data_IF_788975858341
#
_entry.id   IF_788975858341
#
_cell.length_a   1.000
_cell.length_b   1.000
_cell.length_c   1.000
_cell.angle_alpha   90.00
_cell.angle_beta   90.00
_cell.angle_gamma   90.00
#
_symmetry.space_group_name_H-M   'P 1'
#
loop_
_entity.id
_entity.type
_entity.pdbx_description
1 polymer ?
#
# COMPACT_ATOMS: atom_id res chain seq x y z
N UNK A 1 -18.13 7.53 14.60
CA UNK A 1 -18.24 8.65 13.33
C UNK A 1 -16.43 9.13 13.70
N UNK A 2 -16.34 10.00 14.66
CA UNK A 2 -14.77 10.36 14.80
C UNK A 2 -13.80 9.33 15.18
N UNK A 3 -13.96 8.04 15.05
CA UNK A 3 -12.90 6.95 14.58
C UNK A 3 -12.73 7.10 12.87
N UNK A 4 -13.37 6.88 12.13
CA UNK A 4 -13.64 7.04 10.59
C UNK A 4 -12.90 8.87 10.42
N UNK A 5 -13.60 9.52 10.77
CA UNK A 5 -12.66 11.11 10.57
C UNK A 5 -11.54 11.19 10.64
N UNK A 6 -10.67 10.48 11.68
CA UNK A 6 -9.19 9.96 12.32
C UNK A 6 -8.59 9.38 10.96
N UNK A 7 -9.17 8.20 10.46
CA UNK A 7 -8.10 7.44 9.50
C UNK A 7 -7.96 8.07 8.37
N UNK A 8 -9.20 8.83 8.03
CA UNK A 8 -9.83 9.33 6.51
C UNK A 8 -8.10 10.89 6.48
N UNK A 9 -7.73 11.11 7.54
CA UNK A 9 -7.03 12.24 7.60
C UNK A 9 -5.41 11.51 7.97
N UNK A 10 -5.49 10.81 8.64
CA UNK A 10 -4.36 9.76 8.51
C UNK A 10 -3.57 9.01 6.60
N UNK A 11 -5.06 8.31 6.33
CA UNK A 11 -4.36 7.94 4.95
C UNK A 11 -3.82 9.60 3.92
N UNK A 12 -4.55 10.49 4.17
CA UNK A 12 -4.37 11.36 3.31
C UNK A 12 -3.01 12.42 3.78
N UNK A 13 -2.94 12.50 5.00
CA UNK A 13 -1.46 12.90 5.48
C UNK A 13 -0.46 11.87 4.47
N UNK A 14 -0.61 10.81 5.01
CA UNK A 14 0.83 9.69 4.35
C UNK A 14 0.58 9.52 3.03
N UNK A 15 -0.84 9.96 2.38
CA UNK A 15 -0.33 9.76 0.57
C UNK A 15 0.54 10.82 0.77
N UNK A 16 0.08 11.77 1.00
CA UNK A 16 1.34 13.58 1.30
C UNK A 16 2.32 12.98 1.00
N UNK A 17 3.18 12.60 2.35
CA UNK A 17 4.13 12.48 2.40
C UNK A 17 4.73 11.77 1.80
N UNK A 18 4.50 10.53 1.53
CA UNK A 18 5.11 9.06 0.18
C UNK A 18 5.20 10.32 -1.34
N UNK A 19 4.36 10.76 -1.59
CA UNK A 19 3.94 11.47 -2.87
C UNK A 19 4.96 12.37 -2.62
N UNK A 20 5.24 13.91 -1.76
CA UNK A 20 6.45 14.34 -1.75
C UNK A 20 7.77 13.92 -2.03
N UNK A 21 8.01 12.77 -1.18
CA UNK A 21 9.27 12.42 -1.26
C UNK A 21 9.99 11.57 -2.77
N UNK A 22 8.48 10.67 -3.24
CA UNK A 22 8.93 9.72 -4.50
C UNK A 22 8.75 10.65 -5.24
N UNK A 23 7.94 11.91 -5.31
CA UNK A 23 7.22 12.09 -6.77
C UNK A 23 6.47 11.25 -7.67
N UNK A 24 5.59 10.55 -7.00
CA UNK A 24 4.89 9.14 -8.00
C UNK A 24 3.67 9.15 -7.29
N UNK A 25 2.87 8.78 -8.78
CA UNK A 25 1.45 8.71 -8.06
C UNK A 25 1.36 7.16 -8.73
N UNK A 26 1.86 6.26 -8.87
CA UNK A 26 1.86 4.86 -9.21
C UNK A 26 3.34 3.97 -8.83
N UNK A 27 3.40 3.11 -7.95
CA UNK A 27 4.25 1.76 -7.52
C UNK A 27 3.83 0.83 -8.14
N UNK A 28 5.60 0.94 -8.76
CA UNK A 28 6.20 -0.82 -9.04
C UNK A 28 6.30 -1.45 -8.02
N UNK A 29 6.94 -2.89 -8.01
CA UNK A 29 7.68 -3.44 -7.02
C UNK A 29 8.76 -2.96 -6.83
N UNK A 30 9.33 -2.14 -7.26
CA UNK A 30 10.98 -1.80 -6.73
C UNK A 30 10.56 -0.07 -6.04
N UNK A 31 9.69 0.03 -6.49
CA UNK A 31 9.03 1.33 -5.81
C UNK A 31 8.63 0.80 -3.94
N UNK A 32 7.72 -0.10 -4.17
CA UNK A 32 7.49 -0.50 -2.72
C UNK A 32 8.46 -1.54 -1.76
N UNK A 33 9.42 -2.05 -2.46
CA UNK A 33 10.47 -2.71 -1.94
C UNK A 33 11.42 -1.55 -0.90
N UNK A 34 11.62 -0.14 -1.83
CA UNK A 34 12.09 1.32 -1.78
C UNK A 34 11.05 1.69 0.06
N UNK A 35 9.94 1.80 -0.28
CA UNK A 35 9.12 2.17 0.68
C UNK A 35 9.07 1.77 1.82
N UNK A 36 9.07 0.20 1.82
CA UNK A 36 8.44 -1.15 2.85
C UNK A 36 10.01 -1.65 3.18
N UNK A 37 11.36 -1.41 2.68
CA UNK A 37 12.59 -2.21 2.91
C UNK A 37 12.11 -3.60 3.10
N UNK A 38 11.12 -4.68 2.43
CA UNK A 38 11.06 -5.58 1.96
C UNK A 38 12.07 -6.00 0.94
N UNK A 39 12.50 -6.98 0.86
CA UNK A 39 12.84 -7.96 -0.44
C UNK A 39 11.76 -8.10 -1.25
N UNK A 40 12.49 -8.23 -2.33
CA UNK A 40 11.39 -8.47 -3.66
C UNK A 40 10.77 -9.71 -3.78
N UNK A 41 10.99 -10.75 -2.65
CA UNK A 41 9.76 -11.65 -3.22
C UNK A 41 9.02 -11.70 -2.87
N UNK A 42 9.11 -11.01 -0.79
CA UNK A 42 8.40 -10.92 -0.37
C UNK A 42 7.32 -9.79 -0.76
N UNK A 43 7.85 -8.78 -0.98
CA UNK A 43 6.84 -7.78 -2.09
C UNK A 43 6.37 -8.30 -3.26
N UNK A 44 6.79 -9.07 -4.10
CA UNK A 44 6.23 -9.78 -4.97
C UNK A 44 5.00 -10.90 -4.70
N UNK A 45 4.63 -11.50 -3.62
CA UNK A 45 4.03 -12.45 -2.76
C UNK A 45 3.10 -11.29 -2.17
N UNK A 46 3.05 -10.52 -1.49
CA UNK A 46 2.47 -9.24 -1.16
C UNK A 46 1.66 -8.83 -2.92
N UNK A 47 2.43 -8.26 -3.45
CA UNK A 47 1.71 -7.85 -4.67
C UNK A 47 0.77 -8.91 -5.71
N UNK A 48 1.08 -10.32 -5.11
CA UNK A 48 0.57 -11.41 -5.73
C UNK A 48 -1.17 -11.94 -5.37
N UNK A 49 -1.41 -11.06 -3.78
CA UNK A 49 -2.85 -11.67 -3.02
C UNK A 49 -3.93 -11.04 -3.95
N UNK A 50 -5.09 -11.70 -3.38
CA UNK A 50 -6.21 -10.89 -4.95
C UNK A 50 -6.48 -9.78 -4.11
N UNK A 51 -6.11 -9.50 -2.95
CA UNK A 51 -7.39 -8.51 -1.87
C UNK A 51 -5.74 -7.23 -1.91
N UNK A 52 -5.01 -7.26 -2.47
CA UNK A 52 -3.76 -6.61 -2.29
C UNK A 52 -4.42 -5.45 -4.16
N UNK A 53 -4.47 -4.35 -3.99
CA UNK A 53 -5.22 -3.68 -5.32
C UNK A 53 -4.53 -2.74 -5.96
N UNK A 54 -3.60 -4.11 -6.96
CA UNK A 54 -2.89 -3.65 -7.80
C UNK A 54 -3.49 -3.87 -9.24
N UNK A 55 -3.15 -2.75 -10.13
CA UNK A 55 -3.73 -3.05 -11.96
C UNK A 55 -2.58 -3.57 -12.63
N UNK A 56 -3.28 -4.44 -13.39
CA UNK A 56 -2.09 -4.83 -14.71
C UNK A 56 -1.67 -3.83 -15.74
N UNK A 57 -0.50 -2.90 -16.09
CA UNK A 57 -0.49 -2.42 -17.30
C UNK A 57 0.21 -3.23 -18.27
N UNK A 58 0.10 -4.21 -19.22
CA UNK A 58 0.42 -4.82 -19.66
C UNK A 58 1.32 -6.19 -18.98
N UNK A 59 2.47 -6.56 -18.89
CA UNK A 59 3.33 -7.20 -17.79
C UNK A 59 3.41 -6.75 -16.42
N UNK A 60 3.12 -5.42 -16.44
CA UNK A 60 3.38 -4.86 -14.88
C UNK A 60 2.12 -5.07 -14.23
N UNK A 61 2.78 -5.20 -12.66
CA UNK A 61 1.56 -4.57 -11.80
C UNK A 61 2.16 -3.30 -11.40
N UNK A 62 1.14 -2.54 -11.21
CA UNK A 62 1.18 -1.41 -10.15
C UNK A 62 0.08 -0.98 -9.52
N UNK A 63 -0.16 -0.10 -8.57
CA UNK A 63 -0.69 0.02 -7.44
C UNK A 63 -1.02 1.35 -7.47
N UNK A 64 -1.81 2.55 -7.49
CA UNK A 64 -1.93 4.20 -6.94
C UNK A 64 -1.45 4.37 -5.53
N UNK A 65 -0.81 4.95 -5.50
CA UNK A 65 0.00 5.33 -4.38
C UNK A 65 -1.23 5.41 -3.22
N UNK A 66 -2.33 6.34 -3.55
CA UNK A 66 -4.07 5.87 -2.18
C UNK A 66 -4.07 4.85 -2.40
N UNK A 67 -4.12 3.63 -3.42
CA UNK A 67 -4.76 2.66 -3.05
C UNK A 67 -3.74 1.81 -2.32
N UNK A 68 -2.73 2.18 -2.11
CA UNK A 68 -1.30 0.93 -1.27
C UNK A 68 -1.33 1.78 0.23
N UNK A 69 -1.30 2.77 0.57
CA UNK A 69 -2.06 3.75 1.93
C UNK A 69 -3.29 3.17 2.41
N UNK A 70 -4.12 3.27 1.87
CA UNK A 70 -4.89 2.82 1.74
C UNK A 70 -5.43 1.27 2.82
N UNK A 71 -5.42 0.70 1.61
CA UNK A 71 -4.92 -0.92 2.11
C UNK A 71 -4.23 -0.91 2.95
N UNK A 72 -2.80 -0.66 3.15
CA UNK A 72 -2.24 -0.95 4.59
C UNK A 72 -2.78 -0.66 5.72
N UNK A 73 -2.94 0.90 5.75
CA UNK A 73 -3.72 1.23 7.08
C UNK A 73 -5.52 0.33 7.49
N UNK A 74 -6.16 0.25 6.72
CA UNK A 74 -7.22 -0.34 6.88
C UNK A 74 -6.95 -1.99 7.00
N UNK A 75 -5.65 -2.91 6.95
CA UNK A 75 -5.22 -4.22 7.42
C UNK A 75 -4.84 -4.05 8.42
N UNK A 76 -4.21 -2.99 9.13
CA UNK A 76 -3.55 -2.93 10.30
C UNK A 76 -4.71 -2.18 11.31
N UNK A 77 -5.86 -2.16 10.76
CA UNK A 77 -6.94 -1.62 11.72
C UNK A 77 -7.95 -2.96 11.93
N UNK A 78 -7.87 -3.60 10.95
CA UNK A 78 -8.30 -4.92 10.81
C UNK A 78 -7.81 -6.00 11.91
N UNK A 79 -7.04 -5.80 12.04
CA UNK A 79 -5.56 -6.41 13.06
C UNK A 79 -5.26 -7.97 11.92
N UNK A 80 -5.18 -7.91 10.56
CA UNK A 80 -5.15 -9.11 9.84
C UNK A 80 -3.62 -9.66 9.84
N UNK A 81 -2.83 -8.41 10.14
CA UNK A 81 -1.34 -8.82 10.56
C UNK A 81 -0.91 -9.14 11.65
N UNK A 82 -1.08 -10.86 12.13
CA UNK A 82 -0.79 -11.84 13.18
C UNK A 82 -1.75 -13.11 12.87
N UNK A 83 -2.53 -13.61 11.97
CA UNK A 83 -3.53 -14.28 11.66
C UNK A 83 -2.35 -15.58 10.61
N UNK A 84 -1.66 -16.27 11.31
CA UNK A 84 -0.94 -17.32 10.47
C UNK A 84 -1.98 -18.59 10.44
N UNK A 85 -2.58 -18.66 9.20
CA UNK A 85 -3.39 -19.84 8.92
C UNK A 85 -2.54 -21.04 8.96
#
# INVERSE_FOLDING_TARGET
MENQINLDNIISSEIKRLSDKYNKEYLDCADIMLITGLGRDNVRAMMSKPDFPKICVGKRRIVSLAAFVSWQMTKEFRGEYGKKN
#
